data_IF_804472708702
#
_entry.id   IF_804472708702
#
_cell.length_a   1.000
_cell.length_b   1.000
_cell.length_c   1.000
_cell.angle_alpha   90.00
_cell.angle_beta   90.00
_cell.angle_gamma   90.00
#
_symmetry.space_group_name_H-M   'P 1'
#
loop_
_entity.id
_entity.type
_entity.pdbx_description
1 polymer ?
#
# COMPACT_ATOMS: atom_id res chain seq x y z
N UNK A 1 -5.74 15.57 12.65
CA UNK A 1 -4.82 14.91 12.68
C UNK A 1 -3.75 14.81 12.11
N UNK A 2 -2.42 15.07 12.09
CA UNK A 2 -1.29 15.15 11.41
C UNK A 2 -0.75 13.88 10.66
N UNK A 3 -0.76 12.84 11.89
CA UNK A 3 -0.64 11.51 10.82
C UNK A 3 -1.43 10.45 11.12
N UNK A 4 -2.01 9.74 9.90
CA UNK A 4 -3.12 8.34 10.08
C UNK A 4 -2.26 7.46 9.83
N UNK A 5 -2.93 5.95 11.21
CA UNK A 5 -1.68 5.03 11.13
C UNK A 5 -3.37 4.06 10.31
N UNK A 6 -3.03 3.02 9.55
CA UNK A 6 -4.28 2.39 8.90
C UNK A 6 -3.40 0.67 9.35
N UNK A 7 -4.03 -0.25 9.50
CA UNK A 7 -3.46 -1.34 9.54
C UNK A 7 -4.86 -1.94 9.03
N UNK A 8 -4.34 -3.17 7.73
CA UNK A 8 -5.68 -3.75 7.62
C UNK A 8 -6.59 -2.68 7.03
N UNK A 9 -6.72 -2.19 6.32
CA UNK A 9 -7.96 -0.76 6.40
C UNK A 9 -8.74 -1.05 5.39
N UNK A 10 -8.71 -2.20 4.30
CA UNK A 10 -9.29 -2.29 3.35
C UNK A 10 -10.13 -4.38 3.90
N UNK A 11 -9.77 -4.24 5.10
CA UNK A 11 -10.51 -5.73 5.69
C UNK A 11 -11.89 -5.56 6.07
N UNK A 12 -12.92 -6.91 5.79
CA UNK A 12 -14.04 -6.49 5.72
C UNK A 12 -15.24 -5.24 5.11
N UNK A 13 -14.53 -4.38 4.07
CA UNK A 13 -15.08 -3.35 3.25
C UNK A 13 -15.49 -4.25 2.13
N UNK A 14 -16.28 -3.75 1.52
CA UNK A 14 -16.85 -4.17 0.02
C UNK A 14 -16.35 -3.43 -1.06
N UNK A 15 -16.01 -3.70 -2.31
CA UNK A 15 -15.44 -3.11 -3.64
C UNK A 15 -15.69 -1.53 -3.23
N UNK A 16 -16.76 -1.12 -2.94
CA UNK A 16 -17.46 0.36 -3.11
C UNK A 16 -16.87 1.24 -2.00
N UNK A 17 -16.84 0.38 -0.72
CA UNK A 17 -16.29 1.23 0.42
C UNK A 17 -14.57 0.97 0.36
N UNK A 18 -14.14 -0.13 -0.26
CA UNK A 18 -12.66 0.71 -0.61
C UNK A 18 -12.21 1.36 -1.28
N UNK A 19 -12.83 1.55 -2.62
CA UNK A 19 -12.84 3.30 -4.03
C UNK A 19 -13.25 4.20 -2.91
N UNK A 20 -14.17 4.29 -2.49
CA UNK A 20 -14.28 5.47 -0.92
C UNK A 20 -13.08 5.69 -0.37
N UNK A 21 -12.11 4.53 0.36
CA UNK A 21 -11.81 4.77 1.40
C UNK A 21 -10.21 5.45 0.52
N UNK A 22 -10.28 4.86 -0.83
CA UNK A 22 -8.70 5.26 -1.53
C UNK A 22 -8.98 6.85 -2.32
N UNK A 23 -10.46 7.06 -2.22
CA UNK A 23 -10.97 8.32 -2.59
C UNK A 23 -10.09 9.51 -1.75
N UNK A 24 -10.66 8.96 -0.63
CA UNK A 24 -10.49 9.46 0.81
C UNK A 24 -9.25 9.58 1.02
N UNK A 25 -8.48 8.90 1.32
CA UNK A 25 -7.13 8.79 1.69
C UNK A 25 -5.89 9.60 0.39
N UNK A 26 -6.17 9.53 -0.29
CA UNK A 26 -5.49 10.28 -1.62
C UNK A 26 -5.83 12.11 -1.81
N UNK A 27 -7.19 12.35 -1.64
CA UNK A 27 -7.60 13.79 -1.13
C UNK A 27 -7.58 14.11 0.05
N UNK A 28 -6.77 13.18 1.43
CA UNK A 28 -6.55 13.84 2.81
C UNK A 28 -5.21 14.49 2.69
N UNK A 29 -5.66 15.52 3.47
CA UNK A 29 -4.60 16.21 4.16
C UNK A 29 -3.13 15.53 4.78
N UNK A 30 -3.94 14.78 5.60
CA UNK A 30 -3.07 14.18 6.28
C UNK A 30 -1.72 12.88 5.74
N UNK A 31 -0.89 12.72 6.23
CA UNK A 31 0.16 12.40 5.98
C UNK A 31 -0.65 10.53 6.64
N UNK A 32 -0.30 9.69 5.33
CA UNK A 32 -1.09 8.41 5.90
C UNK A 32 0.09 7.24 5.98
N UNK A 33 0.25 5.95 7.19
CA UNK A 33 1.29 5.08 7.17
C UNK A 33 -0.06 4.16 7.23
N UNK A 34 0.14 3.29 5.97
CA UNK A 34 -0.89 1.98 5.79
C UNK A 34 0.18 0.68 5.48
N UNK A 35 -0.55 -0.06 6.18
CA UNK A 35 -0.05 -1.89 5.97
C UNK A 35 -1.32 -2.59 5.31
N UNK A 36 -1.42 -3.51 4.17
CA UNK A 36 -2.36 -4.07 3.65
C UNK A 36 -1.89 -5.13 2.73
N UNK A 37 -2.55 -6.23 2.57
CA UNK A 37 -1.88 -7.19 1.55
C UNK A 37 -2.61 -7.09 0.14
N UNK A 38 -3.43 -5.98 0.25
CA UNK A 38 -3.91 -5.87 -1.05
C UNK A 38 -3.20 -4.91 -1.91
N UNK A 39 -2.53 -5.68 -3.17
CA UNK A 39 -1.15 -5.20 -3.93
C UNK A 39 -2.23 -3.33 -5.25
N UNK A 40 -3.52 -3.83 -5.34
CA UNK A 40 -4.11 -3.26 -5.94
C UNK A 40 -4.66 -2.08 -4.88
N UNK A 41 -4.68 -2.14 -4.21
CA UNK A 41 -5.19 -1.08 -2.93
C UNK A 41 -3.69 0.09 -3.00
N UNK A 42 -2.59 -0.64 -2.87
CA UNK A 42 -1.25 -0.07 -2.22
C UNK A 42 -0.78 0.75 -3.67
N UNK A 43 -1.35 -0.13 -4.96
CA UNK A 43 -0.79 1.08 -5.90
C UNK A 43 -1.23 1.97 -6.40
N UNK A 44 -2.64 1.67 -5.63
CA UNK A 44 -3.61 3.36 -5.97
C UNK A 44 -3.49 4.39 -5.06
N UNK A 45 -2.59 4.37 -3.84
CA UNK A 45 -2.94 5.06 -2.48
C UNK A 45 -1.58 5.33 -2.34
N UNK A 46 -0.73 4.63 -2.41
CA UNK A 46 0.72 4.82 -1.41
C UNK A 46 1.32 5.48 -2.58
N UNK A 47 2.15 6.74 -1.92
CA UNK A 47 3.64 7.51 -2.83
C UNK A 47 4.66 7.08 -2.60
N UNK A 48 5.16 6.18 -1.43
CA UNK A 48 5.79 5.65 -1.01
C UNK A 48 5.79 4.56 -0.24
N UNK A 49 7.18 3.64 -0.49
CA UNK A 49 7.19 1.90 0.24
C UNK A 49 7.87 1.89 0.91
N UNK A 50 7.49 1.55 2.34
CA UNK A 50 8.69 1.24 2.99
C UNK A 50 9.09 -0.01 3.14
N UNK A 51 10.11 -0.51 2.38
CA UNK A 51 10.48 -1.97 2.29
C UNK A 51 11.54 -2.49 3.31
N UNK A 52 11.00 -3.60 3.98
CA UNK A 52 11.92 -4.12 5.28
C UNK A 52 12.55 -5.22 4.97
N UNK A 53 13.82 -5.43 4.77
CA UNK A 53 14.38 -6.13 3.92
C UNK A 53 16.15 -5.96 5.27
N UNK A 54 16.37 -7.47 5.75
CA UNK A 54 17.27 -7.90 6.75
C UNK A 54 17.42 -6.66 7.92
N UNK A 55 16.37 -6.47 8.67
CA UNK A 55 16.38 -5.70 9.81
C UNK A 55 16.61 -4.24 9.43
N UNK A 56 16.42 -3.68 7.95
CA UNK A 56 16.36 -2.45 7.63
C UNK A 56 15.30 -1.91 7.02
N UNK A 57 14.96 -1.02 6.91
CA UNK A 57 13.80 -0.04 6.12
C UNK A 57 14.57 0.46 5.49
N UNK A 58 14.09 0.28 3.69
CA UNK A 58 14.77 1.25 2.78
C UNK A 58 12.67 2.01 2.27
N UNK A 59 13.21 3.43 2.01
CA UNK A 59 12.02 3.99 1.27
C UNK A 59 12.44 4.31 -0.16
N UNK A 60 11.31 3.69 -0.83
CA UNK A 60 11.32 3.87 -1.95
C UNK A 60 10.01 5.00 -2.93
N UNK A 61 10.78 5.77 -3.52
CA UNK A 61 9.57 6.42 -4.03
C UNK A 61 7.96 5.97 -5.36
N UNK A 62 7.17 6.26 -4.76
CA UNK A 62 6.35 5.25 -6.03
C UNK A 62 5.55 4.54 -5.35
N UNK A 63 4.48 4.10 -6.10
CA UNK A 63 3.53 3.18 -5.53
C UNK A 63 4.10 1.48 -5.19
N UNK A 64 3.02 0.45 -4.83
CA UNK A 64 3.59 -0.93 -4.90
C UNK A 64 4.67 -1.10 -6.67
N UNK A 65 3.69 -0.94 -7.48
CA UNK A 65 4.12 -1.19 -8.91
C UNK A 65 5.55 -0.50 -9.14
N UNK A 66 5.44 0.52 -9.01
CA UNK A 66 6.78 1.26 -9.32
C UNK A 66 8.12 0.75 -8.16
N UNK A 67 7.80 0.52 -6.92
CA UNK A 67 8.71 -0.61 -6.37
C UNK A 67 9.03 -2.09 -6.67
N UNK A 68 7.95 -2.88 -7.31
CA UNK A 68 7.79 -3.92 -8.18
C UNK A 68 8.35 -3.54 -9.49
N UNK A 69 8.75 -3.16 -9.79
CA UNK A 69 9.37 -2.93 -11.39
C UNK A 69 11.35 -2.12 -11.19
N UNK A 70 11.33 -2.08 -10.23
CA UNK A 70 13.21 -1.85 -9.60
C UNK A 70 13.56 -2.88 -9.52
N UNK A 71 13.20 -4.34 -9.14
CA UNK A 71 13.87 -5.57 -8.70
C UNK A 71 12.98 -6.63 -8.71
N UNK A 72 13.45 -8.20 -9.20
CA UNK A 72 12.37 -9.66 -9.22
C UNK A 72 12.32 -10.14 -7.93
N UNK A 73 13.10 -9.59 -6.84
CA UNK A 73 12.44 -9.91 -5.61
C UNK A 73 11.54 -9.29 -5.39
N UNK A 74 10.82 -8.87 -5.34
CA UNK A 74 9.32 -7.69 -5.06
C UNK A 74 8.20 -8.08 -5.88
N UNK A 75 8.38 -9.02 -6.65
CA UNK A 75 7.30 -9.20 -7.73
C UNK A 75 6.30 -10.84 -6.89
N UNK A 76 6.56 -10.78 -5.74
CA UNK A 76 6.33 -12.02 -4.62
C UNK A 76 4.93 -11.41 -4.42
N UNK A 77 5.39 -9.68 -3.77
CA UNK A 77 4.45 -9.04 -3.79
C UNK A 77 2.84 -9.08 -4.58
N UNK A 78 2.77 -9.25 -5.44
CA UNK A 78 1.64 -9.74 -6.43
C UNK A 78 1.38 -11.15 -7.17
N UNK A 79 2.35 -11.87 -6.33
CA UNK A 79 1.96 -13.42 -6.52
C UNK A 79 1.32 -14.18 -5.29
N UNK A 80 1.67 -13.06 -4.14
CA UNK A 80 1.00 -13.97 -2.90
C UNK A 80 -0.65 -13.70 -2.97
N UNK A 81 -0.82 -12.80 -3.83
CA UNK A 81 -2.30 -12.16 -3.27
C UNK A 81 -3.06 -13.09 -4.71
N UNK A 82 -2.54 -14.06 -5.20
CA UNK A 82 -3.13 -14.85 -6.29
C UNK A 82 -3.51 -16.37 -5.43
N UNK A 83 -2.88 -16.04 -4.54
CA UNK A 83 -3.29 -17.47 -3.47
C UNK A 83 -4.44 -17.34 -2.79
N UNK A 84 -5.21 -16.96 -2.57
CA UNK A 84 -6.18 -16.54 -2.18
C UNK A 84 -7.78 -16.24 -2.57
#
# INVERSE_FOLDING_TARGET
PDILLLDEPTNHLDVKNVKWLEVFLINSPCTSIIVSPDSGFLDHVCQHILHYERFKLKRCRGNLKDFVARGPSAKSYYELGASE
#
